data_IF_296922307869
#
_entry.id   IF_296922307869
#
_cell.length_a   1.000
_cell.length_b   1.000
_cell.length_c   1.000
_cell.angle_alpha   90.00
_cell.angle_beta   90.00
_cell.angle_gamma   90.00
#
_symmetry.space_group_name_H-M   'P 1'
#
loop_
_entity.id
_entity.type
_entity.pdbx_description
1 polymer ?
#
# COMPACT_ATOMS: atom_id res chain seq x y z
N UNK A 1 -12.46 -3.97 8.63
CA UNK A 1 -11.80 -5.15 7.81
C UNK A 1 -10.90 -5.16 9.72
N UNK A 2 -11.08 -6.40 9.81
CA UNK A 2 -10.41 -6.62 11.12
C UNK A 2 -8.63 -7.00 11.25
N UNK A 3 -8.28 -6.44 10.38
CA UNK A 3 -6.65 -6.86 10.09
C UNK A 3 -5.61 -6.61 11.30
N UNK A 4 -6.07 -6.16 11.70
CA UNK A 4 -5.13 -5.18 13.27
C UNK A 4 -5.64 -6.57 13.96
N UNK A 5 -6.18 -7.63 14.25
CA UNK A 5 -6.00 -8.98 15.00
C UNK A 5 -4.96 -9.66 14.90
N UNK A 6 -5.03 -10.35 13.26
CA UNK A 6 -3.65 -10.63 12.89
C UNK A 6 -2.97 -10.28 13.33
N UNK A 7 -2.81 -8.82 13.11
CA UNK A 7 -1.16 -7.74 13.47
C UNK A 7 -0.63 -8.34 14.77
N UNK A 8 -2.06 -8.46 16.05
CA UNK A 8 -2.07 -8.40 16.90
C UNK A 8 -1.29 -10.15 17.44
N UNK A 9 -1.47 -10.74 17.24
CA UNK A 9 -1.01 -12.05 16.67
C UNK A 9 0.25 -12.02 16.47
N UNK A 10 0.75 -11.13 15.62
CA UNK A 10 1.90 -10.99 15.58
C UNK A 10 2.99 -10.58 16.62
N UNK A 11 2.10 -9.13 17.35
CA UNK A 11 2.98 -8.69 18.08
C UNK A 11 3.09 -9.69 19.45
N UNK A 12 2.31 -10.60 19.52
CA UNK A 12 2.56 -11.58 20.72
C UNK A 12 3.58 -12.79 20.35
N UNK A 13 3.83 -13.20 19.22
CA UNK A 13 4.44 -13.67 18.49
C UNK A 13 6.02 -13.12 19.04
N UNK A 14 6.95 -12.35 18.40
CA UNK A 14 7.73 -11.39 18.33
C UNK A 14 8.08 -10.82 20.00
N UNK A 15 7.18 -10.76 21.00
CA UNK A 15 7.29 -10.19 22.25
C UNK A 15 7.21 -8.41 22.09
N UNK A 16 6.40 -8.05 21.10
CA UNK A 16 6.08 -6.97 20.52
C UNK A 16 4.96 -6.15 21.78
N UNK A 17 5.35 -4.80 22.04
CA UNK A 17 4.16 -4.26 22.90
C UNK A 17 2.95 -3.46 21.56
N UNK A 18 3.75 -2.83 20.73
CA UNK A 18 3.31 -2.20 19.27
C UNK A 18 3.96 -2.07 18.37
N UNK A 19 3.38 -2.27 17.17
CA UNK A 19 3.96 -2.09 15.39
C UNK A 19 3.69 -0.98 15.17
N UNK A 20 4.90 0.02 14.20
CA UNK A 20 4.07 0.99 13.64
C UNK A 20 4.80 0.72 12.16
N UNK A 21 3.05 0.81 11.38
CA UNK A 21 3.35 -0.03 9.98
C UNK A 21 3.48 1.73 8.80
N UNK A 22 4.63 1.85 8.15
CA UNK A 22 4.77 2.38 7.05
C UNK A 22 4.64 2.17 6.08
N UNK A 23 4.89 0.58 5.27
CA UNK A 23 4.84 0.39 4.13
C UNK A 23 3.29 0.95 3.75
N UNK A 24 3.05 1.85 2.97
CA UNK A 24 1.54 2.03 2.40
C UNK A 24 0.51 0.66 2.01
N UNK A 25 1.36 -0.10 1.97
CA UNK A 25 0.33 -1.66 0.91
C UNK A 25 -0.39 -2.76 2.43
N UNK A 26 0.50 -2.18 3.51
CA UNK A 26 0.72 -2.79 4.47
C UNK A 26 -0.54 -2.05 5.71
N UNK A 27 0.12 -0.73 5.43
CA UNK A 27 -1.34 0.45 5.92
C UNK A 27 -2.66 0.26 5.32
N UNK A 28 -2.80 -0.21 3.80
CA UNK A 28 -3.83 -0.14 2.95
C UNK A 28 -4.67 -1.77 3.50
N UNK A 29 -3.98 -2.55 3.67
CA UNK A 29 -4.19 -4.10 4.24
C UNK A 29 -4.74 -4.13 5.34
N UNK A 30 -4.00 -3.11 6.18
CA UNK A 30 -4.34 -3.57 7.69
C UNK A 30 -5.59 -2.51 7.99
N UNK A 31 -5.43 -1.60 7.41
CA UNK A 31 -6.82 -0.25 8.16
C UNK A 31 -7.70 0.14 7.18
N UNK A 32 -7.34 -0.23 5.79
CA UNK A 32 -8.48 0.47 4.61
C UNK A 32 -7.60 1.55 3.98
N UNK A 33 -6.74 2.22 4.75
CA UNK A 33 -6.37 3.59 4.04
C UNK A 33 -5.65 3.85 3.59
N UNK A 34 -5.95 4.18 1.98
CA UNK A 34 -5.47 4.66 0.74
C UNK A 34 -4.08 5.59 0.66
N UNK A 35 -4.08 6.40 1.73
CA UNK A 35 -3.18 7.85 1.92
C UNK A 35 -1.40 7.25 2.07
N UNK A 36 -0.85 8.10 1.26
CA UNK A 36 0.63 8.73 0.83
C UNK A 36 1.61 8.68 1.65
N UNK A 37 1.08 9.40 3.16
CA UNK A 37 1.67 9.39 4.08
C UNK A 37 0.82 9.44 5.53
N UNK A 38 1.76 8.62 6.40
CA UNK A 38 0.99 8.25 7.55
C UNK A 38 1.90 6.78 8.13
N UNK A 39 1.36 6.50 9.26
CA UNK A 39 1.23 5.14 9.66
C UNK A 39 -0.22 4.38 10.47
N UNK A 40 0.40 3.47 10.04
CA UNK A 40 -0.76 2.93 10.98
C UNK A 40 -0.31 2.52 12.09
N UNK A 41 -0.63 2.56 13.66
CA UNK A 41 -0.31 2.18 14.85
C UNK A 41 -1.43 0.90 15.40
N UNK A 42 -0.59 -0.08 15.60
CA UNK A 42 -1.75 -1.17 16.67
C UNK A 42 -1.16 -1.57 17.36
N UNK A 43 -1.36 -1.66 18.64
CA UNK A 43 -0.99 -2.00 19.96
C UNK A 43 -2.71 -3.47 20.06
N UNK A 44 -1.86 -4.05 21.75
CA UNK A 44 -2.97 -4.70 21.89
C UNK A 44 -4.33 -4.10 22.56
N UNK A 45 -4.43 -3.00 22.58
CA UNK A 45 -5.51 -1.79 23.14
C UNK A 45 -6.07 -1.22 22.14
N UNK A 46 -5.19 -0.75 21.12
CA UNK A 46 -5.94 0.65 20.19
C UNK A 46 -5.10 0.08 19.16
N UNK A 47 -6.00 0.54 17.64
CA UNK A 47 -5.52 0.66 16.71
C UNK A 47 -5.90 2.04 15.90
N UNK A 48 -5.02 2.92 15.29
CA UNK A 48 -5.14 4.31 14.95
C UNK A 48 -4.11 4.95 13.25
N UNK A 49 -5.10 5.18 12.58
CA UNK A 49 -4.40 5.84 11.33
C UNK A 49 -4.12 7.19 12.11
N UNK A 50 -2.38 7.19 11.95
CA UNK A 50 -1.40 8.94 12.01
C UNK A 50 -1.04 9.32 11.20
N UNK A 51 -1.72 10.32 10.49
CA UNK A 51 -1.81 11.36 9.08
C UNK A 51 -1.66 12.87 9.24
N UNK A 52 -1.46 13.51 8.34
CA UNK A 52 -1.90 14.73 7.87
C UNK A 52 -2.63 15.40 7.84
N UNK A 53 -2.98 16.79 8.00
CA UNK A 53 -4.54 17.03 7.64
C UNK A 53 -5.11 17.00 6.10
N UNK A 54 -4.05 16.75 5.66
CA UNK A 54 -4.28 16.23 3.69
C UNK A 54 -5.24 15.47 3.50
N UNK A 55 -5.45 14.26 4.44
CA UNK A 55 -5.28 13.27 4.67
C UNK A 55 -6.76 12.77 5.86
N UNK A 56 -6.57 13.76 6.74
CA UNK A 56 -7.86 13.42 7.86
C UNK A 56 -9.07 12.99 6.97
N UNK A 57 -9.89 13.71 6.39
CA UNK A 57 -11.38 13.19 5.59
C UNK A 57 -11.22 11.71 5.01
N UNK A 58 -10.07 11.59 4.33
CA UNK A 58 -9.82 10.49 3.41
C UNK A 58 -9.27 9.14 4.46
N UNK A 59 -9.18 9.38 5.66
CA UNK A 59 -8.80 8.28 6.82
C UNK A 59 -9.87 8.23 7.59
N UNK A 60 -11.05 8.72 7.74
CA UNK A 60 -11.97 8.91 8.27
C UNK A 60 -13.11 8.12 7.40
N UNK A 61 -13.24 8.69 6.23
CA UNK A 61 -13.64 7.20 4.73
C UNK A 61 -13.11 6.11 5.03
N UNK A 62 -12.06 6.18 4.56
CA UNK A 62 -11.80 4.60 4.43
C UNK A 62 -11.26 3.76 5.46
N UNK A 63 -10.67 4.05 6.45
CA UNK A 63 -10.03 3.61 7.94
C UNK A 63 -11.25 3.56 8.81
N UNK A 64 -12.27 2.29 8.66
CA UNK A 64 -13.81 2.15 9.21
C UNK A 64 -12.77 1.09 10.88
N UNK A 65 -13.43 1.94 11.53
CA UNK A 65 -12.89 1.07 13.22
C UNK A 65 -11.46 1.44 13.67
N UNK A 66 -10.62 2.51 13.21
CA UNK A 66 -9.57 2.85 13.22
C UNK A 66 -9.63 4.39 14.64
N UNK A 67 -9.16 4.68 15.06
CA UNK A 67 -9.12 5.87 15.82
C UNK A 67 -7.96 7.02 14.62
N UNK A 68 -8.76 8.07 14.14
CA UNK A 68 -7.76 8.88 13.12
C UNK A 68 -6.74 10.57 13.97
N UNK A 69 -5.43 10.27 14.04
CA UNK A 69 -4.97 11.35 14.62
C UNK A 69 -4.45 11.95 13.81
N UNK A 70 -4.70 13.50 13.51
CA UNK A 70 -4.09 14.36 12.59
C UNK A 70 -2.68 14.52 13.24
N UNK A 71 -2.10 15.01 13.10
CA UNK A 71 -0.99 15.46 13.23
C UNK A 71 -0.16 17.13 13.05
N UNK A 72 -0.39 17.54 14.35
CA UNK A 72 -0.14 18.69 14.68
C UNK A 72 1.54 19.44 13.93
N UNK A 73 1.75 21.04 14.97
CA UNK A 73 3.04 21.23 14.50
C UNK A 73 4.41 20.38 14.79
N UNK A 74 4.27 19.42 15.66
CA UNK A 74 5.49 18.75 15.95
C UNK A 74 5.75 17.15 15.14
N UNK A 75 4.71 17.23 14.37
CA UNK A 75 4.40 16.32 13.19
C UNK A 75 4.19 14.54 13.84
N UNK A 76 4.57 13.55 13.08
CA UNK A 76 4.78 11.93 13.43
C UNK A 76 5.36 12.03 14.87
N UNK A 77 6.14 12.44 14.89
CA UNK A 77 7.34 11.76 16.42
C UNK A 77 6.42 12.43 17.26
N UNK A 78 5.75 13.69 17.31
CA UNK A 78 4.65 14.46 18.68
C UNK A 78 3.82 13.27 19.03
N UNK A 79 3.06 12.82 18.38
CA UNK A 79 1.84 12.27 17.92
C UNK A 79 2.17 10.69 18.44
N UNK A 80 3.07 10.05 17.71
CA UNK A 80 3.64 8.56 18.21
C UNK A 80 4.07 9.04 19.84
N UNK A 81 4.86 10.03 20.13
CA UNK A 81 5.50 9.87 21.45
C UNK A 81 4.16 9.78 22.76
N UNK A 82 2.68 10.71 21.79
CA UNK A 82 2.11 10.72 22.77
C UNK A 82 0.94 9.52 23.19
N UNK A 83 1.35 8.71 22.10
CA UNK A 83 0.41 7.28 22.35
C UNK A 83 1.58 6.22 22.72
N UNK A 84 2.59 6.61 22.50
CA UNK A 84 3.73 5.62 23.45
C UNK A 84 3.39 5.56 24.75
N UNK A 85 3.43 7.20 25.28
CA UNK A 85 3.38 7.39 26.77
C UNK A 85 2.18 6.85 27.56
N UNK A 86 0.97 7.22 26.48
CA UNK A 86 -0.53 6.48 27.20
C UNK A 86 -0.40 4.86 27.65
N UNK A 87 -0.07 4.56 26.82
CA UNK A 87 -0.03 2.41 26.44
C UNK A 87 1.21 1.96 27.17
N UNK A 88 1.93 3.12 28.05
CA UNK A 88 3.04 2.73 28.26
C UNK A 88 4.14 1.68 27.64
N UNK A 89 4.47 1.77 26.61
CA UNK A 89 4.88 1.06 25.56
C UNK A 89 6.43 0.88 25.28
N UNK A 90 7.43 0.10 25.52
CA UNK A 90 8.57 -0.50 25.62
C UNK A 90 8.78 -0.55 24.68
N UNK A 91 8.46 -1.58 24.06
CA UNK A 91 8.95 -2.46 22.44
C UNK A 91 7.94 -1.99 21.62
N UNK A 92 8.57 -0.95 20.77
CA UNK A 92 8.14 -0.63 19.51
C UNK A 92 8.23 -1.48 18.11
N UNK A 93 7.97 -2.43 17.45
CA UNK A 93 8.12 -3.02 16.45
C UNK A 93 8.05 -1.55 15.02
N UNK A 94 8.62 -1.96 13.79
CA UNK A 94 8.82 -1.39 13.01
C UNK A 94 9.28 -1.99 11.57
N UNK A 95 8.54 -1.46 10.41
CA UNK A 95 8.67 -2.86 8.88
C UNK A 95 10.42 -2.23 8.52
N UNK A 96 11.43 -3.25 8.98
CA UNK A 96 12.80 -2.81 8.36
C UNK A 96 13.24 -3.16 7.02
N UNK A 97 12.03 -4.13 6.55
CA UNK A 97 12.34 -4.28 5.48
C UNK A 97 11.76 -3.23 4.15
N UNK A 98 10.88 -2.26 4.59
CA UNK A 98 10.83 -0.58 3.46
C UNK A 98 11.00 0.48 4.18
N UNK A 99 11.59 0.50 5.48
CA UNK A 99 11.57 1.72 6.41
C UNK A 99 12.45 2.10 5.60
N UNK A 100 13.12 3.50 5.21
CA UNK A 100 14.22 4.13 4.72
C UNK A 100 15.24 4.62 5.92
N UNK A 101 16.15 4.34 5.73
CA UNK A 101 17.27 4.10 6.77
C UNK A 101 17.08 5.47 7.26
N UNK A 102 17.19 6.95 6.88
CA UNK A 102 16.94 7.93 7.06
C UNK A 102 15.61 8.33 7.91
N UNK A 103 14.53 7.63 7.53
CA UNK A 103 13.26 7.28 8.82
C UNK A 103 13.57 7.58 9.65
N UNK A 104 14.30 5.15 9.87
CA UNK A 104 14.51 4.89 11.06
C UNK A 104 15.46 5.64 11.75
N UNK A 105 16.39 6.20 11.51
CA UNK A 105 17.37 7.02 11.67
C UNK A 105 16.57 8.60 12.83
N UNK A 106 16.02 8.78 11.97
CA UNK A 106 15.02 10.13 12.76
C UNK A 106 13.99 9.72 14.03
N UNK A 107 13.07 8.40 14.01
CA UNK A 107 12.41 7.82 14.43
C UNK A 107 12.92 7.30 16.06
N UNK A 108 14.32 7.00 15.47
CA UNK A 108 15.51 6.42 17.07
C UNK A 108 15.59 7.58 17.60
N UNK A 109 15.94 8.71 17.11
CA UNK A 109 16.37 9.60 17.80
C UNK A 109 15.34 10.33 18.72
N UNK A 110 14.08 10.37 18.18
CA UNK A 110 12.97 11.31 18.13
C UNK A 110 11.94 10.57 19.18
N UNK A 111 11.58 9.24 18.76
CA UNK A 111 11.06 8.39 20.02
C UNK A 111 11.24 8.13 21.23
N UNK A 112 10.61 8.08 21.83
CA UNK A 112 10.90 8.20 23.74
C UNK A 112 10.14 6.46 23.54
N UNK A 113 10.85 5.79 23.45
CA UNK A 113 10.68 3.84 23.07
C UNK A 113 12.11 3.43 23.64
N UNK A 114 12.16 2.53 25.23
CA UNK A 114 13.11 1.86 24.93
C UNK A 114 13.59 0.92 23.73
N UNK A 115 12.85 0.03 23.12
CA UNK A 115 13.49 -0.91 22.14
C UNK A 115 12.70 -0.53 21.14
N UNK A 116 13.28 0.21 19.88
CA UNK A 116 12.71 0.15 18.31
C UNK A 116 12.93 -1.06 17.66
N UNK A 117 12.63 -1.93 17.74
CA UNK A 117 12.72 -3.50 17.07
C UNK A 117 12.21 -3.48 15.58
N UNK A 118 13.48 -3.91 14.98
CA UNK A 118 12.94 -4.27 13.39
C UNK A 118 11.85 -5.93 13.09
N UNK A 119 10.93 -5.38 12.54
CA UNK A 119 9.95 -6.05 12.47
C UNK A 119 10.46 -6.93 10.46
N UNK A 120 10.79 -8.05 10.17
CA UNK A 120 10.66 -8.57 9.41
C UNK A 120 9.63 -8.61 8.20
N UNK A 121 9.27 -9.51 7.61
CA UNK A 121 8.27 -9.97 6.39
C UNK A 121 6.84 -10.28 6.92
N UNK A 122 6.54 -10.34 8.14
CA UNK A 122 5.72 -11.11 8.79
C UNK A 122 4.20 -10.16 8.46
N UNK A 123 4.09 -8.93 8.45
CA UNK A 123 3.17 -8.20 8.01
C UNK A 123 2.58 -8.12 6.20
N UNK A 124 4.07 -8.29 5.63
CA UNK A 124 3.16 -8.37 4.01
C UNK A 124 3.26 -9.94 4.03
N UNK A 125 3.30 -11.04 4.88
CA UNK A 125 2.74 -12.28 4.52
C UNK A 125 1.42 -12.50 4.96
N UNK A 126 1.16 -11.97 5.45
CA UNK A 126 -0.30 -11.63 6.02
C UNK A 126 -1.50 -11.75 4.63
N UNK A 127 -1.12 -10.71 3.51
CA UNK A 127 -1.45 -10.35 2.39
C UNK A 127 -1.42 -11.92 1.42
N UNK A 128 -0.35 -12.91 1.79
CA UNK A 128 -0.14 -14.16 1.01
C UNK A 128 -1.36 -14.83 0.59
N UNK A 129 -2.17 -15.33 1.44
CA UNK A 129 -3.10 -16.23 1.47
C UNK A 129 -4.54 -14.92 1.31
N UNK A 130 -5.32 -15.06 0.24
CA UNK A 130 -6.30 -14.11 0.02
C UNK A 130 -7.22 -14.63 0.94
N UNK A 131 -8.25 -13.42 1.16
CA UNK A 131 -9.78 -13.77 1.50
C UNK A 131 -10.24 -14.05 0.00
N UNK A 132 -11.76 -14.86 0.77
CA UNK A 132 -12.95 -14.84 -0.58
C UNK A 132 -13.55 -13.33 -0.79
N UNK A 133 -12.79 -12.29 0.04
CA UNK A 133 -13.70 -11.44 -1.08
C UNK A 133 -12.51 -10.33 -1.46
N UNK A 134 -11.12 -10.64 -1.16
CA UNK A 134 -10.17 -10.21 -2.21
C UNK A 134 -10.15 -10.84 -3.52
N UNK A 135 -10.19 -12.04 -2.87
CA UNK A 135 -10.06 -12.87 -4.45
C UNK A 135 -11.59 -12.53 -5.44
N UNK A 136 -12.81 -11.86 -4.64
CA UNK A 136 -13.76 -11.31 -5.73
C UNK A 136 -13.16 -10.00 -6.61
N UNK A 137 -12.06 -9.45 -5.51
CA UNK A 137 -11.77 -7.49 -5.88
C UNK A 137 -10.67 -8.16 -7.36
N UNK A 138 -10.41 -9.40 -7.18
CA UNK A 138 -9.03 -9.66 -8.10
C UNK A 138 -9.95 -10.61 -9.24
N UNK A 139 -10.71 -10.98 -9.46
CA UNK A 139 -11.63 -11.60 -10.98
C UNK A 139 -12.14 -10.24 -11.14
N UNK A 140 -13.01 -9.55 -10.34
CA UNK A 140 -13.67 -8.27 -10.86
C UNK A 140 -12.43 -7.75 -11.51
N UNK A 141 -11.28 -7.32 -11.50
CA UNK A 141 -9.83 -6.48 -11.84
C UNK A 141 -9.46 -7.37 -13.02
N UNK A 142 -9.51 -8.88 -13.37
CA UNK A 142 -9.01 -9.73 -14.52
C UNK A 142 -10.58 -9.75 -15.36
N UNK A 143 -11.54 -9.42 -15.17
CA UNK A 143 -12.95 -9.18 -15.69
C UNK A 143 -12.50 -8.10 -16.78
N UNK A 144 -11.77 -7.07 -16.16
CA UNK A 144 -11.98 -5.13 -16.82
C UNK A 144 -10.34 -5.55 -17.68
N UNK A 145 -9.63 -6.31 -17.54
CA UNK A 145 -8.85 -6.75 -18.51
C UNK A 145 -9.32 -7.49 -19.39
N UNK A 146 -9.58 -8.60 -19.53
CA UNK A 146 -10.21 -8.86 -20.32
C UNK A 146 -11.25 -8.28 -21.33
N UNK A 147 -11.96 -7.22 -20.98
CA UNK A 147 -12.85 -6.72 -21.92
C UNK A 147 -12.07 -5.83 -22.51
N UNK A 148 -10.73 -5.24 -21.75
CA UNK A 148 -9.88 -4.34 -22.42
C UNK A 148 -9.31 -5.04 -23.46
N UNK A 149 -8.81 -6.08 -23.38
CA UNK A 149 -7.94 -7.06 -24.22
C UNK A 149 -9.00 -7.37 -25.59
N UNK A 150 -10.16 -7.05 -25.31
CA UNK A 150 -11.68 -7.90 -26.19
C UNK A 150 -11.00 -6.54 -27.21
N UNK A 151 -11.58 -5.41 -26.20
CA UNK A 151 -11.66 -4.04 -27.54
C UNK A 151 -10.51 -3.86 -28.44
N UNK A 152 -9.30 -4.38 -27.82
CA UNK A 152 -8.11 -4.06 -28.64
C UNK A 152 -7.87 -4.54 -29.89
N UNK A 153 -8.47 -6.03 -29.44
CA UNK A 153 -8.15 -6.83 -30.71
C UNK A 153 -8.51 -6.36 -32.39
N UNK A 154 -9.61 -5.19 -31.79
CA UNK A 154 -10.37 -4.51 -33.71
C UNK A 154 -9.51 -2.76 -33.27
N UNK A 155 -8.36 -2.94 -32.43
CA UNK A 155 -8.17 -1.24 -32.08
C UNK A 155 -6.64 -1.29 -33.08
N UNK A 156 -5.49 -2.89 -32.82
CA UNK A 156 -4.46 -3.07 -33.09
C UNK A 156 -4.46 -3.29 -34.53
N UNK A 157 -3.72 -2.39 -35.33
CA UNK A 157 -3.36 -2.40 -37.41
C UNK A 157 -2.60 -1.90 -37.12
N UNK A 158 -1.67 -2.09 -38.31
CA UNK A 158 -0.54 -1.78 -39.43
C UNK A 158 -1.08 -0.47 -39.28
N UNK A 159 0.44 0.48 -38.84
CA UNK A 159 0.91 1.83 -38.99
C UNK A 159 0.32 2.36 -37.59
N UNK A 160 -0.11 2.22 -36.26
CA UNK A 160 -0.02 2.45 -35.31
C UNK A 160 1.41 1.86 -34.78
N UNK A 161 1.40 2.87 -33.61
CA UNK A 161 3.06 2.94 -32.36
C UNK A 161 2.83 1.96 -31.23
N UNK A 162 3.87 1.76 -30.47
CA UNK A 162 3.16 0.49 -29.25
C UNK A 162 2.91 1.76 -28.25
N UNK A 163 3.34 2.78 -28.26
CA UNK A 163 2.96 3.77 -27.52
C UNK A 163 1.30 3.89 -27.54
N UNK A 164 0.61 4.42 -29.12
CA UNK A 164 -0.94 4.32 -29.18
C UNK A 164 -1.10 3.00 -28.38
N UNK A 165 -1.23 2.42 -29.11
CA UNK A 165 -1.65 1.01 -28.00
C UNK A 165 -1.73 1.06 -26.90
N UNK A 166 -0.26 1.46 -26.21
CA UNK A 166 -0.42 1.27 -24.57
C UNK A 166 -1.34 2.43 -24.21
N UNK A 167 -1.42 3.33 -24.55
CA UNK A 167 -1.87 4.48 -24.38
C UNK A 167 -3.87 4.22 -24.25
N UNK A 168 -4.17 3.96 -25.13
CA UNK A 168 -5.24 3.32 -25.62
C UNK A 168 -5.67 2.10 -24.50
N UNK A 169 -5.43 1.37 -23.88
CA UNK A 169 -5.20 0.45 -23.01
C UNK A 169 -5.64 1.07 -21.57
N UNK A 170 -4.59 1.91 -21.51
CA UNK A 170 -4.88 2.84 -19.81
C UNK A 170 -6.07 3.24 -20.15
N UNK A 171 -6.45 3.99 -21.27
CA UNK A 171 -7.94 4.89 -21.58
C UNK A 171 -8.71 3.85 -20.99
N UNK A 172 -8.97 2.17 -21.68
CA UNK A 172 -9.89 1.72 -21.31
C UNK A 172 -9.84 1.33 -20.48
N UNK A 173 -8.96 0.78 -19.46
CA UNK A 173 -9.18 0.11 -18.64
C UNK A 173 -9.71 1.65 -17.21
N UNK A 174 -9.39 2.88 -17.27
CA UNK A 174 -9.69 4.03 -16.58
C UNK A 174 -11.50 3.69 -17.46
N UNK A 175 -12.06 3.98 -18.06
CA UNK A 175 -13.20 4.16 -18.60
C UNK A 175 -13.80 2.94 -18.09
N UNK A 176 -13.84 1.71 -18.20
CA UNK A 176 -14.28 0.59 -17.62
C UNK A 176 -14.22 0.38 -16.01
N UNK A 177 -13.81 1.27 -15.11
CA UNK A 177 -13.81 2.02 -13.57
C UNK A 177 -13.00 1.07 -12.49
N UNK A 178 -11.55 0.25 -13.81
CA UNK A 178 -9.87 0.63 -13.02
C UNK A 178 -9.66 1.72 -12.29
N UNK A 179 -9.46 2.13 -11.47
CA UNK A 179 -9.16 3.17 -10.74
C UNK A 179 -7.66 3.23 -11.13
N UNK A 180 -6.49 2.92 -11.78
CA UNK A 180 -5.35 3.18 -12.27
C UNK A 180 -4.92 1.70 -12.92
N UNK A 181 -3.96 1.36 -13.87
CA UNK A 181 -3.26 0.03 -14.60
C UNK A 181 -2.42 -0.37 -13.30
N UNK A 182 -2.44 -1.48 -13.23
CA UNK A 182 -1.59 -2.07 -11.88
C UNK A 182 -0.58 -1.92 -11.94
N UNK A 183 0.34 -1.94 -13.68
CA UNK A 183 1.57 -1.43 -14.20
C UNK A 183 1.62 -0.41 -15.34
N UNK A 184 2.99 0.12 -15.89
CA UNK A 184 2.85 0.57 -16.89
C UNK A 184 2.59 -0.69 -18.09
N UNK A 185 1.57 -0.43 -19.12
CA UNK A 185 1.06 -1.39 -20.20
C UNK A 185 2.68 -1.99 -21.00
N UNK A 186 2.77 -3.11 -21.36
CA UNK A 186 3.64 -3.54 -21.84
C UNK A 186 3.44 -4.09 -23.37
N UNK A 187 3.75 -2.84 -24.47
CA UNK A 187 2.95 -3.07 -26.31
C UNK A 187 4.36 -3.53 -26.98
N UNK A 188 5.19 -4.92 -26.91
CA UNK A 188 5.82 -4.54 -27.80
C UNK A 188 5.81 -6.04 -28.91
N UNK A 189 6.24 -4.98 -30.03
CA UNK A 189 5.94 -5.55 -31.65
C UNK A 189 7.16 -5.80 -32.31
N UNK A 190 6.87 -7.01 -33.42
CA UNK A 190 7.82 -7.54 -33.89
C UNK A 190 9.23 -7.94 -33.36
N UNK A 191 10.59 -7.51 -33.66
CA UNK A 191 11.65 -7.97 -32.55
C UNK A 191 11.62 -7.36 -31.12
N UNK A 192 11.03 -6.32 -31.17
CA UNK A 192 10.54 -5.68 -29.36
C UNK A 192 9.97 -7.08 -28.51
N UNK A 193 9.36 -7.92 -29.48
CA UNK A 193 8.63 -9.31 -28.55
C UNK A 193 9.83 -9.72 -28.00
N UNK A 194 10.88 -10.14 -28.40
CA UNK A 194 11.59 -10.69 -27.86
C UNK A 194 12.35 -10.12 -26.44
N UNK A 195 12.00 -9.19 -25.75
CA UNK A 195 11.94 -8.34 -24.69
C UNK A 195 11.21 -8.42 -23.89
N UNK A 196 11.22 -9.40 -22.34
CA UNK A 196 10.22 -9.27 -21.50
C UNK A 196 10.00 -8.47 -20.71
N UNK A 197 11.15 -7.30 -20.46
CA UNK A 197 10.19 -5.73 -20.41
C UNK A 197 10.57 -5.21 -21.30
N UNK A 198 9.77 -4.98 -22.05
CA UNK A 198 10.02 -4.11 -23.19
C UNK A 198 8.82 -2.84 -22.84
N UNK A 199 9.78 -1.55 -22.82
CA UNK A 199 9.12 -0.17 -22.75
C UNK A 199 8.46 0.04 -24.28
N UNK A 200 6.83 0.31 -24.52
CA UNK A 200 6.67 0.66 -25.54
C UNK A 200 7.10 1.78 -25.94
N UNK A 201 7.68 2.09 -27.41
CA UNK A 201 8.53 3.22 -27.97
C UNK A 201 7.41 3.61 -29.47
N UNK A 202 7.92 4.52 -30.24
CA UNK A 202 7.07 4.93 -31.24
C UNK A 202 7.24 3.93 -32.12
N UNK A 203 7.78 2.87 -32.35
CA UNK A 203 8.38 2.02 -33.27
C UNK A 203 6.40 1.64 -33.62
N UNK A 204 6.11 1.85 -35.16
CA UNK A 204 4.99 1.71 -35.69
C UNK A 204 4.97 -0.45 -35.57
N UNK A 205 3.89 -0.49 -35.62
CA UNK A 205 3.35 -2.33 -35.30
C UNK A 205 2.81 -2.56 -36.91
#
# INVERSE_FOLDING_TARGET
MDNYKKVQEILHKLTLDAVLISNGNNMYYVSGFAGETGYVYVSAKRHAVITDFRYTIQAEMEAEGYEIITIGKGGYEEAINEILKEEQINRLGFEAEDMLYATYHKLKERLRVNELIPVGDEITRLRRIKTPQELEYIKRAEAIGDEVFTDMLDFIKPGRTELEIAARIEYLLKVKGARKSSFPAIVASGINSSMPHAVPTQKKI
#
